data_IF_277396993456
#
_entry.id   IF_277396993456
#
_cell.length_a   1.000
_cell.length_b   1.000
_cell.length_c   1.000
_cell.angle_alpha   90.00
_cell.angle_beta   90.00
_cell.angle_gamma   90.00
#
_symmetry.space_group_name_H-M   'P 1'
#
loop_
_entity.id
_entity.type
_entity.pdbx_description
1 polymer ?
#
# COMPACT_ATOMS: atom_id res chain seq x y z
N UNK A 1 -5.07 -17.21 -4.83
CA UNK A 1 -3.89 -16.24 -5.09
C UNK A 1 -2.89 -17.38 -5.52
N UNK A 2 -2.01 -17.18 -6.35
CA UNK A 2 -0.60 -17.98 -6.42
C UNK A 2 0.23 -17.38 -5.29
N UNK A 3 0.68 -18.17 -4.73
CA UNK A 3 2.22 -18.35 -3.88
C UNK A 3 3.37 -17.28 -4.83
N UNK A 4 3.80 -16.32 -4.18
CA UNK A 4 4.78 -15.94 -4.26
C UNK A 4 6.07 -16.87 -4.51
N UNK A 5 6.43 -16.98 -5.93
CA UNK A 5 7.50 -18.08 -5.88
C UNK A 5 9.26 -17.17 -5.50
N UNK A 6 9.24 -16.45 -5.22
CA UNK A 6 10.60 -15.18 -4.54
C UNK A 6 10.79 -15.96 -3.20
N UNK A 7 12.34 -16.82 -3.46
CA UNK A 7 12.91 -16.98 -2.77
C UNK A 7 14.07 -15.62 -1.72
N UNK A 8 14.44 -16.11 -0.85
CA UNK A 8 15.15 -15.12 0.25
C UNK A 8 16.58 -15.00 -0.72
N UNK A 9 17.08 -15.85 -1.65
CA UNK A 9 18.59 -15.91 -2.34
C UNK A 9 17.95 -15.03 -3.39
N UNK A 10 17.39 -14.87 -3.73
CA UNK A 10 16.83 -14.24 -5.15
C UNK A 10 16.48 -12.71 -4.68
N UNK A 11 16.46 -11.85 -4.10
CA UNK A 11 15.98 -10.93 -3.41
C UNK A 11 17.64 -9.82 -2.97
N UNK A 12 18.10 -8.94 -3.05
CA UNK A 12 18.88 -8.13 -2.87
C UNK A 12 18.34 -6.93 -2.40
N UNK A 13 19.64 -6.53 -1.18
CA UNK A 13 18.83 -4.79 -0.86
C UNK A 13 18.94 -3.87 -2.19
N UNK A 14 17.70 -2.74 -2.11
CA UNK A 14 17.47 -1.97 -2.95
C UNK A 14 16.72 -2.69 -4.18
N UNK A 15 16.27 -3.86 -3.86
CA UNK A 15 15.42 -4.58 -4.75
C UNK A 15 13.91 -3.56 -5.17
N UNK A 16 12.89 -3.69 -5.84
CA UNK A 16 11.80 -3.42 -5.50
C UNK A 16 10.82 -3.80 -6.10
N UNK A 17 9.61 -4.21 -5.44
CA UNK A 17 7.99 -4.39 -5.93
C UNK A 17 8.18 -4.13 -7.25
N UNK A 18 7.07 -5.05 -7.84
CA UNK A 18 6.30 -4.41 -9.35
C UNK A 18 5.56 -3.39 -8.83
N UNK A 19 5.43 -2.49 -9.25
CA UNK A 19 4.49 -1.10 -9.04
C UNK A 19 3.06 -1.83 -9.38
N UNK A 20 2.20 -0.82 -8.34
CA UNK A 20 1.03 -1.39 -8.90
C UNK A 20 0.49 0.09 -8.83
N UNK A 21 -0.20 0.64 -9.53
CA UNK A 21 -0.67 1.86 -10.28
C UNK A 21 -1.95 2.18 -10.91
N UNK A 22 -2.64 2.54 -10.17
CA UNK A 22 -4.22 3.06 -10.46
C UNK A 22 -4.61 4.25 -10.64
N UNK A 23 -5.27 4.62 -11.31
CA UNK A 23 -6.14 5.75 -11.31
C UNK A 23 -7.60 5.66 -9.93
N UNK A 24 -7.22 7.09 -9.16
CA UNK A 24 -8.59 7.17 -8.22
C UNK A 24 -9.52 7.96 -8.41
N UNK A 25 -10.23 7.40 -8.74
CA UNK A 25 -12.28 7.77 -9.41
C UNK A 25 -13.13 7.65 -8.06
N UNK A 26 -13.83 8.32 -8.23
CA UNK A 26 -15.10 8.54 -7.47
C UNK A 26 -15.67 7.32 -7.27
N UNK A 27 -15.91 6.30 -8.48
CA UNK A 27 -16.43 5.36 -8.49
C UNK A 27 -15.80 4.35 -6.94
N UNK A 28 -14.55 4.33 -7.21
CA UNK A 28 -13.50 3.49 -6.64
C UNK A 28 -13.82 3.88 -5.04
N UNK A 29 -13.74 5.03 -5.02
CA UNK A 29 -13.88 5.43 -3.63
C UNK A 29 -15.13 5.10 -2.67
N UNK A 30 -16.56 5.23 -3.74
CA UNK A 30 -17.50 4.45 -2.92
C UNK A 30 -17.77 3.09 -2.74
N UNK A 31 -16.91 2.43 -3.82
CA UNK A 31 -16.91 0.88 -3.54
C UNK A 31 -16.11 0.39 -2.44
N UNK A 32 -15.12 1.10 -1.75
CA UNK A 32 -14.71 1.18 -1.11
C UNK A 32 -15.33 1.51 0.36
N UNK A 33 -16.28 2.63 0.42
CA UNK A 33 -16.96 2.83 1.49
C UNK A 33 -17.84 2.02 1.68
N UNK A 34 -18.09 1.45 0.44
CA UNK A 34 -19.43 -0.01 1.37
C UNK A 34 -18.73 -1.09 1.93
N UNK A 35 -17.28 -1.57 0.94
CA UNK A 35 -16.45 -2.79 1.28
C UNK A 35 -16.21 -2.79 2.72
N UNK A 36 -15.94 -0.97 3.11
CA UNK A 36 -15.18 -0.86 4.39
C UNK A 36 -15.83 -0.66 5.32
N UNK A 37 -17.01 -0.17 5.30
CA UNK A 37 -17.97 0.64 6.12
C UNK A 37 -18.45 1.75 6.48
N UNK A 38 -16.76 2.20 5.79
CA UNK A 38 -16.61 3.91 6.72
C UNK A 38 -17.50 4.56 4.87
N UNK A 39 -18.41 5.17 6.22
CA UNK A 39 -19.52 6.21 5.16
C UNK A 39 -19.34 7.58 5.69
N UNK A 40 -18.15 8.11 6.25
CA UNK A 40 -18.55 9.54 6.57
C UNK A 40 -18.29 10.29 5.29
N UNK A 41 -19.13 11.24 5.38
CA UNK A 41 -19.77 11.92 4.22
C UNK A 41 -18.48 13.10 3.80
N UNK A 42 -17.05 12.88 4.37
CA UNK A 42 -15.76 13.65 4.00
C UNK A 42 -15.63 12.68 2.50
N UNK A 43 -15.86 11.64 1.93
CA UNK A 43 -15.48 10.38 0.87
C UNK A 43 -16.16 10.60 0.26
N UNK A 44 -17.74 11.12 -0.04
CA UNK A 44 -18.61 10.87 -0.81
C UNK A 44 -20.07 12.08 -0.81
N UNK A 45 -19.79 12.85 -0.13
CA UNK A 45 -20.24 14.66 -0.21
C UNK A 45 -19.77 15.74 -0.04
N UNK A 46 -19.93 15.77 -1.36
CA UNK A 46 -19.12 16.72 -2.01
C UNK A 46 -19.43 18.23 -1.58
N UNK A 47 -20.61 18.51 -1.15
CA UNK A 47 -21.32 19.45 -0.42
C UNK A 47 -20.97 19.60 0.91
N UNK A 48 -20.90 18.53 1.82
CA UNK A 48 -20.98 18.13 3.02
C UNK A 48 -18.77 19.00 3.09
N UNK A 49 -18.15 18.26 2.16
CA UNK A 49 -16.54 18.32 2.44
C UNK A 49 -15.84 19.74 1.69
N UNK A 50 -17.10 20.20 0.69
CA UNK A 50 -16.72 22.10 0.72
C UNK A 50 -16.89 22.78 1.72
N UNK A 51 -18.06 22.60 2.45
CA UNK A 51 -19.03 23.20 3.29
C UNK A 51 -17.58 23.48 4.71
N UNK A 52 -16.84 22.21 5.25
CA UNK A 52 -16.21 22.27 6.37
C UNK A 52 -14.26 22.74 5.85
N UNK A 53 -14.58 22.78 4.46
CA UNK A 53 -13.08 23.49 3.97
C UNK A 53 -12.38 22.86 3.23
N UNK A 54 -12.44 21.38 2.76
CA UNK A 54 -11.70 20.99 1.51
C UNK A 54 -11.90 21.08 0.52
N UNK A 55 -11.36 20.89 -0.46
CA UNK A 55 -11.53 20.92 -1.78
C UNK A 55 -12.56 20.33 -2.74
N UNK A 56 -12.48 18.67 -2.00
CA UNK A 56 -13.35 17.87 -2.41
C UNK A 56 -13.64 16.96 -1.44
N UNK A 57 -14.48 15.99 -2.10
CA UNK A 57 -14.02 14.63 -1.34
C UNK A 57 -12.82 14.00 -1.64
N UNK A 58 -12.14 13.10 -0.39
CA UNK A 58 -10.92 12.41 -0.87
C UNK A 58 -11.00 10.88 -0.45
N UNK A 59 -10.15 10.14 -0.66
CA UNK A 59 -10.19 8.99 -0.45
C UNK A 59 -9.88 8.22 0.72
N UNK A 60 -10.48 7.08 1.28
CA UNK A 60 -10.06 6.58 2.58
C UNK A 60 -8.83 6.02 2.79
N UNK A 61 -7.75 6.60 3.68
CA UNK A 61 -6.50 6.34 4.20
C UNK A 61 -5.92 4.75 3.76
N UNK A 62 -7.68 3.94 4.53
CA UNK A 62 -7.28 2.49 4.42
C UNK A 62 -7.03 1.72 2.94
N UNK A 63 -8.05 2.52 2.10
CA UNK A 63 -8.14 2.38 1.29
C UNK A 63 -6.69 1.82 0.02
N UNK A 64 -5.45 3.62 0.35
CA UNK A 64 -4.50 3.44 -0.20
C UNK A 64 -3.51 2.91 0.28
N UNK A 65 -3.93 1.83 1.85
CA UNK A 65 -2.83 0.87 2.62
C UNK A 65 -3.35 -0.33 2.36
N UNK A 66 -4.49 -0.82 1.51
CA UNK A 66 -4.78 -2.08 1.44
C UNK A 66 -4.16 -2.40 -0.05
N UNK A 67 -4.49 -0.89 -1.25
CA UNK A 67 -3.61 -1.28 -2.65
C UNK A 67 -2.12 -1.84 -1.84
N UNK A 68 -1.26 -0.73 -1.10
CA UNK A 68 -0.06 -1.22 -1.18
C UNK A 68 0.73 -2.47 -0.39
N UNK A 69 -0.63 -2.87 1.00
CA UNK A 69 -0.77 -4.06 0.99
C UNK A 69 -0.89 -5.00 0.00
N UNK A 70 -1.75 -5.08 -1.09
CA UNK A 70 -1.42 -5.65 -2.06
C UNK A 70 -0.13 -5.68 -2.96
N UNK A 71 0.03 -4.74 -3.82
CA UNK A 71 1.25 -4.77 -3.94
C UNK A 71 2.61 -5.44 -4.04
N UNK A 72 2.87 -5.30 -2.32
CA UNK A 72 3.33 -6.40 -1.32
C UNK A 72 2.90 -7.87 -1.65
N UNK A 73 1.93 -8.15 -0.89
CA UNK A 73 1.44 -9.13 -1.30
C UNK A 73 1.18 -10.32 -2.64
N UNK A 74 1.34 -9.69 -3.44
CA UNK A 74 1.13 -9.97 -4.88
C UNK A 74 2.46 -10.36 -5.17
N UNK A 75 3.78 -9.73 -4.87
CA UNK A 75 4.99 -9.85 -5.03
C UNK A 75 5.72 -11.09 -4.02
N UNK A 76 5.13 -11.29 -2.68
CA UNK A 76 5.79 -12.02 -1.73
C UNK A 76 4.87 -13.05 -1.04
N UNK A 77 3.85 -13.04 -1.51
CA UNK A 77 2.82 -13.95 -0.56
C UNK A 77 2.13 -13.74 0.40
N UNK A 78 0.96 -13.59 0.58
CA UNK A 78 0.10 -13.17 1.72
C UNK A 78 0.63 -13.98 2.86
N UNK A 79 1.24 -15.22 2.78
CA UNK A 79 1.29 -16.17 4.10
C UNK A 79 2.59 -15.38 4.79
N UNK A 80 3.34 -14.57 3.97
CA UNK A 80 4.88 -14.55 3.87
C UNK A 80 5.34 -13.14 4.84
N UNK A 81 4.12 -12.06 5.01
CA UNK A 81 4.02 -11.08 5.76
C UNK A 81 3.61 -11.42 7.72
N UNK A 82 4.57 -10.62 7.89
CA UNK A 82 4.94 -11.07 9.37
C UNK A 82 4.91 -9.32 10.33
N UNK A 83 4.62 -8.35 9.57
CA UNK A 83 5.19 -6.90 10.26
C UNK A 83 4.25 -5.79 8.88
N UNK A 84 3.24 -5.37 9.19
CA UNK A 84 3.03 -4.24 8.37
C UNK A 84 2.46 -2.51 8.70
N UNK A 85 3.58 -1.37 8.29
CA UNK A 85 3.26 -0.64 9.73
C UNK A 85 3.04 0.80 8.38
N UNK A 86 2.11 1.53 8.53
CA UNK A 86 2.09 2.55 7.75
C UNK A 86 1.32 3.72 8.22
N UNK A 87 1.88 5.05 7.76
CA UNK A 87 1.65 6.28 8.24
C UNK A 87 0.90 7.30 7.22
N UNK A 88 -0.05 7.66 6.98
CA UNK A 88 -0.43 8.74 6.18
C UNK A 88 0.21 9.89 6.36
N UNK A 89 0.65 10.15 4.96
CA UNK A 89 1.19 11.43 4.73
C UNK A 89 0.58 12.56 4.11
N UNK A 90 -0.46 12.28 3.36
CA UNK A 90 -1.08 13.27 2.25
C UNK A 90 -2.32 12.61 2.10
N UNK A 91 -3.71 12.98 2.24
CA UNK A 91 -4.86 12.86 1.28
C UNK A 91 -4.96 13.06 -0.46
N UNK A 92 -5.41 11.51 -0.47
CA UNK A 92 -5.70 11.21 -2.24
C UNK A 92 -6.97 11.82 -2.49
N UNK A 93 -6.85 12.89 -4.01
CA UNK A 93 -7.86 13.04 -4.45
C UNK A 93 -8.38 12.33 -5.84
N UNK A 94 -9.85 12.30 -6.33
CA UNK A 94 -10.57 11.95 -7.32
C UNK A 94 -9.60 12.14 -8.49
N UNK A 95 -9.23 11.43 -9.39
CA UNK A 95 -8.21 12.02 -10.48
C UNK A 95 -6.71 12.00 -10.39
N UNK A 96 -6.12 11.43 -9.19
CA UNK A 96 -5.22 11.20 -8.89
C UNK A 96 -4.48 9.76 -9.31
N UNK A 97 -3.48 9.36 -9.64
CA UNK A 97 -2.53 8.25 -9.92
C UNK A 97 -2.28 7.88 -9.06
N UNK A 98 -2.41 6.98 -7.92
CA UNK A 98 -1.71 6.31 -6.82
C UNK A 98 -0.82 5.66 -7.47
N UNK A 99 0.70 5.17 -6.87
CA UNK A 99 2.07 4.59 -7.74
C UNK A 99 2.30 3.69 -6.09
N UNK A 100 1.87 2.70 -5.44
CA UNK A 100 2.42 1.55 -4.46
C UNK A 100 3.30 1.07 -5.12
N UNK A 101 4.82 0.85 -4.06
CA UNK A 101 5.62 0.13 -4.14
C UNK A 101 6.22 -0.38 -2.93
N UNK A 102 7.23 -1.34 -2.84
CA UNK A 102 8.23 -1.78 -1.64
C UNK A 102 9.10 -1.63 -2.27
N UNK A 103 10.32 -1.60 -1.42
CA UNK A 103 11.52 -1.50 -1.25
C UNK A 103 12.65 -2.73 -0.37
N UNK A 104 13.44 -3.18 -0.75
CA UNK A 104 14.10 -3.81 0.31
C UNK A 104 15.45 -2.67 0.86
N UNK A 105 15.19 -2.98 2.35
CA UNK A 105 16.18 -2.55 3.02
C UNK A 105 17.06 -2.96 3.73
N UNK A 106 16.38 -4.54 3.90
CA UNK A 106 18.01 -5.12 4.80
C UNK A 106 17.24 -6.86 4.84
N UNK A 107 18.16 -7.81 4.60
CA UNK A 107 18.10 -8.95 5.06
C UNK A 107 18.73 -9.27 5.94
N UNK A 108 17.73 -10.53 6.74
CA UNK A 108 18.55 -10.87 7.65
C UNK A 108 17.85 -11.98 8.58
N UNK A 109 18.37 -12.38 9.31
CA UNK A 109 17.90 -13.90 10.29
C UNK A 109 17.02 -13.53 11.38
N UNK A 110 15.78 -14.15 11.87
CA UNK A 110 15.88 -13.54 13.66
C UNK A 110 14.65 -15.04 13.05
N UNK A 111 14.22 -15.81 14.40
CA UNK A 111 13.48 -16.88 14.74
C UNK A 111 13.29 -18.11 14.07
N UNK A 112 14.71 -18.45 13.57
CA UNK A 112 14.57 -19.62 12.96
C UNK A 112 14.13 -19.04 11.06
N UNK A 113 13.79 -17.57 10.62
CA UNK A 113 13.04 -17.21 9.87
C UNK A 113 14.24 -16.32 9.17
N UNK A 114 14.15 -16.32 7.21
CA UNK A 114 14.78 -15.73 6.52
C UNK A 114 14.16 -14.25 6.77
N UNK A 115 14.34 -13.41 6.99
CA UNK A 115 13.37 -12.38 6.19
C UNK A 115 14.02 -11.01 5.93
N UNK A 116 13.48 -10.15 5.28
CA UNK A 116 13.55 -9.17 4.59
C UNK A 116 12.93 -7.75 5.43
N UNK A 117 13.69 -6.77 5.44
CA UNK A 117 12.71 -5.50 6.10
C UNK A 117 12.48 -4.27 4.96
N UNK A 118 11.31 -4.01 4.44
CA UNK A 118 10.84 -3.56 3.09
C UNK A 118 10.50 -1.94 3.96
N UNK A 119 11.01 -0.62 2.79
CA UNK A 119 10.24 0.63 3.03
C UNK A 119 9.00 0.13 1.64
N UNK A 120 8.05 0.93 2.16
CA UNK A 120 6.97 1.25 1.64
C UNK A 120 6.53 2.55 1.35
N UNK A 121 6.26 2.86 0.49
CA UNK A 121 5.71 4.10 -0.27
C UNK A 121 4.18 4.28 -1.16
N UNK A 122 3.53 4.95 -0.67
CA UNK A 122 2.47 5.33 -1.78
C UNK A 122 2.73 6.82 -2.38
N UNK A 123 3.01 7.52 -3.79
CA UNK A 123 3.11 8.38 -4.46
C UNK A 123 1.87 8.91 -4.86
N UNK A 124 1.37 10.30 -5.59
CA UNK A 124 0.72 9.93 -6.66
C UNK A 124 1.57 10.31 -8.12
N UNK A 125 1.11 10.73 -9.24
CA UNK A 125 1.68 11.31 -10.37
C UNK A 125 2.78 11.97 -10.79
N UNK A 126 2.55 13.08 -9.55
CA UNK A 126 3.80 14.26 -9.07
C UNK A 126 5.06 13.43 -8.11
N UNK A 127 4.76 12.55 -7.75
CA UNK A 127 5.78 11.98 -6.89
C UNK A 127 5.42 12.59 -5.42
N UNK A 128 4.21 12.96 -4.88
CA UNK A 128 3.71 13.73 -3.91
C UNK A 128 3.72 12.22 -2.57
N UNK A 129 3.65 12.14 -1.81
CA UNK A 129 3.69 11.69 -0.55
C UNK A 129 2.74 10.85 -0.36
N UNK A 130 1.66 9.86 -0.17
CA UNK A 130 0.45 9.45 0.31
C UNK A 130 0.84 8.83 1.73
N UNK A 131 1.80 7.86 1.60
CA UNK A 131 1.90 6.80 2.48
C UNK A 131 3.33 6.41 2.40
N UNK A 132 3.86 6.36 3.94
CA UNK A 132 5.46 5.70 3.97
C UNK A 132 4.89 4.55 5.31
N UNK A 133 6.46 3.66 4.82
CA UNK A 133 5.78 2.49 6.09
C UNK A 133 7.31 1.66 5.83
N UNK A 134 6.78 0.39 6.99
CA UNK A 134 7.99 -0.63 7.06
C UNK A 134 7.12 -1.97 6.61
N UNK A 135 7.51 -2.71 6.00
CA UNK A 135 6.86 -4.14 6.08
C UNK A 135 8.18 -4.81 6.92
N UNK A 136 7.85 -5.91 7.10
CA UNK A 136 8.65 -7.24 7.56
C UNK A 136 7.53 -8.50 6.69
N UNK A 137 8.63 -9.56 5.92
CA UNK A 137 8.22 -10.63 5.27
C UNK A 137 9.83 -11.36 5.92
N UNK A 138 9.11 -12.80 5.70
CA UNK A 138 9.52 -14.09 5.89
C UNK A 138 9.53 -14.88 4.72
N UNK A 139 10.42 -15.05 4.23
CA UNK A 139 10.67 -15.46 2.56
C UNK A 139 11.31 -17.30 2.60
N UNK A 140 10.67 -17.48 1.78
CA UNK A 140 11.33 -19.39 1.72
C UNK A 140 12.55 -19.35 1.17
N UNK A 141 13.79 -19.92 1.77
CA UNK A 141 15.24 -20.35 1.20
C UNK A 141 14.77 -21.54 0.41
N UNK A 142 15.73 -22.15 -0.40
CA UNK A 142 16.33 -23.12 -1.13
C UNK A 142 16.90 -24.01 0.02
N UNK A 143 16.26 -24.92 -0.25
CA UNK A 143 16.85 -26.29 1.14
C UNK A 143 18.20 -26.16 1.13
#
# INVERSE_FOLDING_TARGET
>A
MAESKILFEDISEGDESPELSLEVTRTLIVKYAGAGGDFNPIHHDESFATTIGLPSVFAMGLMQGGYLARALTDWVGVGNLRLYKIRFTGQVWPGETIICKARVARKYEEGGERRMECDLSVVNQNGDSKITGTAVVALPARG
#
